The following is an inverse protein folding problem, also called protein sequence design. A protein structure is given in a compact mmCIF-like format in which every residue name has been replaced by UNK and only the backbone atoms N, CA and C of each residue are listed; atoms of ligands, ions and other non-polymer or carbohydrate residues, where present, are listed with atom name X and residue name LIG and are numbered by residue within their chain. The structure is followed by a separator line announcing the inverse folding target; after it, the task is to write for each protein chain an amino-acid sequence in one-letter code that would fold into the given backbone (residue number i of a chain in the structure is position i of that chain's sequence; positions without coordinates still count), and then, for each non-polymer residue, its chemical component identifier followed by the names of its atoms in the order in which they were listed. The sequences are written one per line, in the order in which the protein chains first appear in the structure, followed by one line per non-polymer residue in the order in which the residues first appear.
data_IF_970950359314
#
_entry.id   IF_970950359314
#
_cell.length_a   1.000
_cell.length_b   1.000
_cell.length_c   1.000
_cell.angle_alpha   90.00
_cell.angle_beta   90.00
_cell.angle_gamma   90.00
#
_symmetry.space_group_name_H-M   'P 1'
#
loop_
_entity.id
_entity.type
_entity.pdbx_description
1 polymer ?
#
# COMPACT_ATOMS: atom_id res chain seq x y z
N UNK A 1 -7.85 4.68 -0.68
CA UNK A 1 -8.20 5.83 -1.26
C UNK A 1 -7.42 7.17 -0.34
N UNK A 2 -7.65 7.28 0.67
CA UNK A 2 -6.76 9.06 1.13
C UNK A 2 -5.42 8.71 1.35
N UNK A 3 -4.50 7.59 1.41
CA UNK A 3 -2.71 7.62 0.90
C UNK A 3 -2.75 7.38 -0.59
N UNK A 4 -3.73 7.21 -1.33
CA UNK A 4 -3.56 7.30 -2.76
C UNK A 4 -3.57 8.49 -3.75
N UNK A 5 -4.79 9.81 -2.96
CA UNK A 5 -4.62 11.27 -3.07
C UNK A 5 -3.27 11.81 -2.73
N UNK A 6 -2.82 11.72 -1.62
CA UNK A 6 -1.10 12.19 -1.22
C UNK A 6 -0.09 11.36 -2.03
N UNK A 7 -0.06 10.16 -2.33
CA UNK A 7 0.57 10.16 -3.76
C UNK A 7 0.17 10.36 -4.96
N UNK A 8 -0.53 10.47 -5.39
CA UNK A 8 -0.68 11.81 -6.75
C UNK A 8 -0.53 13.36 -6.51
N UNK A 9 -0.35 13.67 -5.27
CA UNK A 9 0.12 15.21 -5.06
C UNK A 9 1.81 15.13 -5.26
N UNK A 10 1.98 13.50 -4.51
CA UNK A 10 3.84 13.60 -5.16
C UNK A 10 4.34 13.17 -6.16
N UNK A 11 3.70 13.04 -7.28
CA UNK A 11 4.37 12.79 -8.43
C UNK A 11 5.25 13.99 -9.15
N UNK A 12 6.07 13.71 -9.88
CA UNK A 12 7.16 14.46 -10.63
C UNK A 12 6.48 14.88 -11.97
N UNK A 13 5.47 14.14 -12.47
CA UNK A 13 5.51 13.86 -14.00
C UNK A 13 4.32 14.95 -14.50
N UNK A 14 4.94 16.22 -15.40
CA UNK A 14 4.31 17.34 -15.92
C UNK A 14 3.58 16.95 -16.73
N UNK A 15 3.16 15.88 -17.24
CA UNK A 15 2.27 15.08 -18.16
C UNK A 15 0.73 15.00 -17.95
N UNK A 16 1.23 14.82 -16.40
CA UNK A 16 -0.36 14.73 -15.80
C UNK A 16 -0.76 15.62 -15.16
N UNK A 17 -2.69 15.84 -15.17
CA UNK A 17 -3.06 16.56 -14.61
C UNK A 17 -3.34 15.86 -12.83
N UNK A 18 -2.41 16.77 -11.91
CA UNK A 18 -2.50 16.33 -10.50
C UNK A 18 -3.87 16.21 -10.07
N UNK A 19 -4.75 17.16 -10.09
CA UNK A 19 -5.38 17.79 -9.53
C UNK A 19 -6.81 16.50 -10.03
N UNK A 20 -6.70 16.29 -11.57
CA UNK A 20 -7.65 15.18 -11.76
C UNK A 20 -6.95 13.57 -11.23
N UNK A 21 -6.01 13.57 -10.96
CA UNK A 21 -5.36 12.52 -10.44
C UNK A 21 -5.88 12.08 -8.89
N UNK A 22 -5.61 13.14 -8.11
CA UNK A 22 -6.36 13.66 -6.51
C UNK A 22 -7.50 13.16 -6.59
N UNK A 23 -8.41 13.82 -7.63
CA UNK A 23 -10.11 13.80 -7.43
C UNK A 23 -10.49 12.07 -7.53
N UNK A 24 -10.26 12.02 -8.78
CA UNK A 24 -10.22 9.98 -8.97
C UNK A 24 -9.72 9.32 -7.80
N UNK A 25 -8.77 9.54 -7.07
CA UNK A 25 -7.61 8.55 -6.35
C UNK A 25 -8.75 8.53 -5.70
N UNK A 26 -10.05 9.54 -4.66
CA UNK A 26 -11.01 9.96 -3.79
C UNK A 26 -11.95 8.85 -3.84
N UNK A 27 -12.34 8.93 -5.78
CA UNK A 27 -13.74 8.25 -5.67
C UNK A 27 -13.75 7.02 -6.60
N UNK A 28 -12.07 6.66 -6.94
CA UNK A 28 -12.26 5.37 -7.73
C UNK A 28 -12.67 3.77 -6.80
N UNK A 29 -12.64 3.96 -5.55
CA UNK A 29 -13.38 2.87 -4.91
C UNK A 29 -14.47 2.91 -4.28
N UNK A 30 -15.36 4.47 -4.72
CA UNK A 30 -16.24 5.12 -3.58
C UNK A 30 -17.86 4.03 -3.82
N UNK A 31 -17.45 3.01 -4.87
CA UNK A 31 -18.87 2.23 -5.16
C UNK A 31 -18.62 0.92 -4.15
N UNK A 32 -17.43 0.61 -3.03
CA UNK A 32 -17.09 0.01 -2.47
C UNK A 32 -18.36 0.23 -0.99
N UNK A 33 -18.63 1.51 -0.71
CA UNK A 33 -19.36 1.92 0.16
C UNK A 33 -21.01 1.45 0.07
N UNK A 34 -21.20 0.77 -0.92
CA UNK A 34 -22.91 0.14 -1.67
C UNK A 34 -22.55 -1.29 -1.76
N UNK A 35 -21.29 -1.95 -2.29
CA UNK A 35 -21.16 -3.21 -2.79
C UNK A 35 -20.62 -3.85 -1.55
N UNK A 36 -19.95 -3.56 -0.71
CA UNK A 36 -18.54 -4.07 -0.08
C UNK A 36 -17.29 -4.53 -0.97
N UNK A 37 -16.02 -3.95 -0.26
CA UNK A 37 -14.89 -4.30 -0.87
C UNK A 37 -14.70 -5.75 -1.67
N UNK A 38 -14.97 -6.17 -2.43
CA UNK A 38 -15.12 -7.58 -3.30
C UNK A 38 -13.86 -8.25 -3.47
N UNK A 39 -13.27 -8.49 -2.88
CA UNK A 39 -12.28 -9.68 -3.39
C UNK A 39 -11.97 -10.84 -3.86
N UNK A 40 -11.03 -11.14 -4.61
CA UNK A 40 -10.71 -12.14 -5.50
C UNK A 40 -10.91 -13.61 -5.01
N UNK A 41 -11.11 -13.93 -3.81
CA UNK A 41 -11.73 -15.06 -3.12
C UNK A 41 -12.59 -15.17 -3.08
N UNK A 42 -13.51 -14.17 -3.13
CA UNK A 42 -14.99 -14.46 -3.69
C UNK A 42 -15.61 -14.98 -4.66
N UNK A 43 -14.85 -15.32 -5.71
CA UNK A 43 -15.31 -16.06 -6.93
C UNK A 43 -16.65 -15.11 -7.69
N UNK A 44 -16.57 -13.94 -7.58
CA UNK A 44 -17.19 -13.22 -8.39
C UNK A 44 -16.72 -13.01 -9.82
N UNK A 45 -17.45 -12.87 -10.78
CA UNK A 45 -16.38 -12.49 -11.90
C UNK A 45 -16.30 -10.77 -11.59
N UNK A 46 -15.27 -10.36 -13.00
CA UNK A 46 -14.84 -8.79 -12.71
C UNK A 46 -15.93 -8.45 -13.59
N UNK A 47 -17.10 -9.04 -14.67
CA UNK A 47 -18.23 -8.61 -15.26
C UNK A 47 -18.97 -8.36 -14.20
N UNK A 48 -19.34 -9.37 -13.40
CA UNK A 48 -20.49 -9.11 -12.67
C UNK A 48 -19.95 -8.16 -11.32
N UNK A 49 -18.00 -8.02 -10.58
CA UNK A 49 -17.84 -6.67 -9.78
C UNK A 49 -18.31 -5.34 -10.49
N UNK A 50 -17.93 -5.62 -11.72
CA UNK A 50 -18.33 -4.01 -12.44
C UNK A 50 -19.62 -3.33 -12.81
N UNK A 51 -20.51 -4.59 -12.72
CA UNK A 51 -21.88 -4.38 -13.18
C UNK A 51 -22.83 -3.94 -11.60
N UNK A 52 -22.24 -4.72 -10.49
CA UNK A 52 -22.51 -4.26 -9.09
C UNK A 52 -22.25 -2.94 -8.88
N UNK A 53 -20.70 -2.69 -8.97
CA UNK A 53 -20.64 -1.50 -8.86
C UNK A 53 -20.88 0.06 -9.56
N UNK A 54 -21.14 -0.32 -10.90
CA UNK A 54 -21.93 0.44 -11.72
C UNK A 54 -23.33 0.63 -11.16
N UNK A 55 -24.06 -0.40 -10.40
CA UNK A 55 -24.79 -0.23 -9.81
C UNK A 55 -25.69 0.33 -8.73
N UNK A 56 -24.38 0.38 -8.19
CA UNK A 56 -24.08 0.85 -6.36
C UNK A 56 -23.77 2.50 -6.74
N UNK A 57 -22.66 2.55 -7.70
CA UNK A 57 -22.57 3.94 -8.03
C UNK A 57 -23.66 4.51 -8.36
N UNK A 58 -24.57 4.29 -9.17
CA UNK A 58 -26.08 5.10 -9.52
C UNK A 58 -26.81 4.94 -8.75
N UNK A 59 -27.17 4.09 -7.81
CA UNK A 59 -27.67 4.34 -6.57
C UNK A 59 -27.62 5.31 -5.86
N UNK A 60 -26.22 5.42 -4.94
CA UNK A 60 -25.71 6.14 -4.43
C UNK A 60 -25.58 7.94 -5.26
N UNK A 61 -25.79 7.94 -6.18
CA UNK A 61 -25.67 9.27 -7.07
C UNK A 61 -26.78 9.84 -7.39
N UNK A 62 -27.76 8.83 -7.91
CA UNK A 62 -28.93 9.06 -7.73
C UNK A 62 -30.13 9.74 -6.28
N UNK A 63 -29.86 8.80 -5.34
CA UNK A 63 -30.43 8.99 -4.03
C UNK A 63 -29.58 10.12 -2.98
N UNK A 64 -28.22 10.18 -3.40
CA UNK A 64 -27.64 11.44 -2.25
C UNK A 64 -27.57 12.75 -2.77
N UNK A 65 -27.32 12.78 -4.82
CA UNK A 65 -26.58 14.21 -5.08
C UNK A 65 -28.06 14.59 -5.92
N UNK A 66 -28.44 14.17 -6.34
CA UNK A 66 -29.84 14.27 -7.42
C UNK A 66 -29.62 14.54 -8.77
N UNK A 67 -28.61 14.17 -8.78
CA UNK A 67 -27.81 14.42 -10.22
C UNK A 67 -27.06 15.53 -10.55
N UNK A 68 -27.11 16.45 -9.69
CA UNK A 68 -26.49 17.76 -9.82
C UNK A 68 -25.04 17.50 -10.34
N UNK A 69 -24.40 18.43 -10.17
CA UNK A 69 -23.47 18.58 -11.24
C UNK A 69 -22.08 17.95 -10.48
N UNK A 70 -21.95 17.57 -8.63
CA UNK A 70 -21.05 16.97 -8.11
C UNK A 70 -21.21 15.41 -8.60
N UNK A 71 -22.29 14.89 -8.42
CA UNK A 71 -22.69 13.74 -8.66
C UNK A 71 -22.25 13.14 -10.50
N UNK A 72 -22.60 14.36 -11.53
CA UNK A 72 -22.20 13.73 -13.03
C UNK A 72 -20.41 13.89 -12.50
N UNK A 73 -19.94 14.80 -12.12
CA UNK A 73 -18.47 14.68 -12.06
C UNK A 73 -17.75 13.54 -11.23
N UNK A 74 -18.55 13.24 -9.82
CA UNK A 74 -18.01 12.14 -9.46
C UNK A 74 -18.10 11.20 -10.64
N UNK A 75 -19.12 10.42 -11.13
CA UNK A 75 -19.64 9.33 -12.33
C UNK A 75 -18.82 9.50 -13.39
N UNK A 76 -18.26 10.66 -14.31
CA UNK A 76 -17.45 10.44 -14.89
C UNK A 76 -15.88 10.05 -14.59
N UNK A 77 -15.66 10.71 -13.48
CA UNK A 77 -13.97 10.35 -12.48
C UNK A 77 -14.05 8.80 -12.81
N UNK A 78 -15.62 8.09 -11.86
CA UNK A 78 -14.99 6.93 -11.79
C UNK A 78 -15.07 5.73 -13.36
N UNK A 79 -16.05 6.39 -14.14
CA UNK A 79 -15.97 5.34 -14.84
C UNK A 79 -14.75 5.61 -16.05
N UNK A 80 -13.74 6.46 -15.86
CA UNK A 80 -13.06 6.94 -16.58
C UNK A 80 -11.90 6.22 -15.90
N UNK A 81 -11.96 6.03 -14.71
CA UNK A 81 -10.98 4.79 -13.95
C UNK A 81 -11.33 3.70 -14.20
N UNK A 82 -12.65 3.24 -14.08
CA UNK A 82 -12.73 1.77 -14.54
C UNK A 82 -12.42 1.35 -15.66
N UNK A 83 -12.62 2.52 -16.72
CA UNK A 83 -12.39 2.19 -18.31
C UNK A 83 -10.66 2.41 -18.37
N UNK A 84 -9.92 2.74 -17.53
CA UNK A 84 -8.83 3.07 -17.62
C UNK A 84 -8.11 3.82 -18.60
N UNK A 85 -8.96 4.58 -19.23
CA UNK A 85 -9.16 5.58 -20.36
C UNK A 85 -8.07 6.21 -20.90
N UNK A 86 -7.57 7.04 -19.98
CA UNK A 86 -6.48 8.24 -19.32
C UNK A 86 -5.54 7.88 -18.90
N UNK A 87 -4.43 8.71 -19.61
CA UNK A 87 -3.13 8.77 -18.75
C UNK A 87 -2.99 8.81 -17.29
N UNK A 88 -3.99 9.60 -16.39
CA UNK A 88 -4.38 10.07 -15.08
C UNK A 88 -5.28 8.40 -14.32
N UNK A 89 -5.83 7.89 -15.12
CA UNK A 89 -6.64 7.12 -14.90
C UNK A 89 -5.44 6.03 -14.77
N UNK A 90 -4.80 5.58 -15.67
CA UNK A 90 -3.89 4.28 -15.55
C UNK A 90 -2.57 4.90 -14.49
N UNK A 91 -2.38 5.91 -14.43
CA UNK A 91 -1.61 6.45 -13.31
C UNK A 91 -2.00 6.08 -11.98
N UNK A 92 -3.29 6.73 -11.37
CA UNK A 92 -3.63 6.43 -10.28
C UNK A 92 -4.06 4.84 -10.03
N UNK A 93 -4.56 3.72 -11.41
CA UNK A 93 -4.75 2.27 -10.98
C UNK A 93 -3.12 1.97 -10.18
N UNK A 94 -2.09 2.68 -10.98
CA UNK A 94 -1.12 1.85 -10.74
C UNK A 94 -0.28 2.53 -9.30
N UNK A 95 -0.62 3.57 -8.58
CA UNK A 95 -0.79 4.22 -7.23
C UNK A 95 -2.13 2.89 -6.49
N UNK A 96 -3.14 2.60 -7.24
CA UNK A 96 -3.39 1.59 -6.51
C UNK A 96 -2.62 0.36 -6.22
N UNK A 97 -2.20 -0.43 -6.80
CA UNK A 97 -1.44 -0.99 -6.72
C UNK A 97 -0.34 -1.02 -5.51
N UNK A 98 0.45 0.05 -5.90
CA UNK A 98 1.42 0.68 -5.04
C UNK A 98 1.19 0.69 -3.22
N UNK A 99 -0.29 1.02 -3.50
CA UNK A 99 -0.44 1.48 -2.04
C UNK A 99 -0.85 0.23 -1.55
N UNK A 100 -1.37 -1.23 -1.77
CA UNK A 100 -1.78 -1.97 -1.63
C UNK A 100 -0.01 -2.97 -0.82
N UNK A 101 0.67 -2.72 -1.48
CA UNK A 101 2.07 -3.55 -1.54
C UNK A 101 2.42 -2.61 -0.61
N UNK A 102 2.43 -1.66 -0.50
CA UNK A 102 2.47 -0.32 1.15
C UNK A 102 2.23 -0.60 2.01
N UNK A 103 1.04 -1.07 2.11
CA UNK A 103 0.24 -1.21 3.48
C UNK A 103 0.14 -3.01 3.62
N UNK A 104 0.63 -3.80 2.65
CA UNK A 104 1.64 -5.15 2.83
C UNK A 104 2.73 -4.97 3.89
N UNK A 105 3.79 -4.43 3.88
CA UNK A 105 5.01 -4.08 3.76
C UNK A 105 4.58 -3.52 5.32
N UNK A 106 3.76 -2.53 5.77
CA UNK A 106 3.79 -2.04 6.43
C UNK A 106 3.38 -2.80 7.53
N UNK A 107 2.06 -3.93 6.87
CA UNK A 107 1.92 -5.30 8.37
C UNK A 107 2.69 -6.14 8.69
N UNK A 108 3.90 -6.37 7.48
CA UNK A 108 4.87 -7.54 7.88
C UNK A 108 5.66 -6.64 9.20
N UNK A 109 5.81 -5.67 9.10
CA UNK A 109 6.78 -4.74 9.96
C UNK A 109 6.28 -4.98 11.45
N UNK A 110 4.77 -4.98 11.60
CA UNK A 110 3.56 -4.50 13.09
C UNK A 110 3.84 -6.13 12.96
N UNK A 111 4.17 -7.09 12.56
CA UNK A 111 3.33 -8.48 13.13
C UNK A 111 4.70 -9.37 12.54
N UNK A 112 6.14 -9.09 13.09
CA UNK A 112 7.14 -9.91 12.47
C UNK A 112 7.35 -11.68 12.44
N UNK A 113 6.66 -11.53 13.70
CA UNK A 113 6.54 -13.69 13.71
C UNK A 113 5.90 -13.86 12.43
N UNK A 114 5.45 -13.67 11.45
CA UNK A 114 4.66 -14.12 10.31
C UNK A 114 5.48 -13.89 9.23
N UNK A 115 6.85 -13.87 9.26
CA UNK A 115 7.37 -13.27 8.01
C UNK A 115 6.83 -13.88 6.42
N UNK A 116 6.85 -13.03 5.76
CA UNK A 116 6.45 -13.65 4.42
C UNK A 116 5.01 -14.06 4.16
N UNK A 117 4.04 -14.06 4.98
CA UNK A 117 2.60 -14.05 4.73
C UNK A 117 1.73 -13.15 4.18
N UNK A 118 2.50 -12.06 3.81
CA UNK A 118 1.55 -11.28 2.57
C UNK A 118 2.17 -11.27 1.33
N UNK A 119 2.93 -11.80 0.83
CA UNK A 119 4.13 -12.44 0.15
C UNK A 119 3.42 -12.03 -1.52
N UNK A 120 2.53 -12.82 -1.29
CA UNK A 120 0.70 -13.01 -2.23
C UNK A 120 0.34 -11.41 -3.02
N UNK A 121 0.17 -10.46 -2.10
CA UNK A 121 -0.09 -8.61 -2.05
C UNK A 121 0.80 -8.14 -3.05
N UNK A 122 2.66 -8.47 -3.39
CA UNK A 122 3.18 -8.09 -3.81
C UNK A 122 3.48 -8.91 -4.92
N UNK A 123 3.50 -9.67 -5.39
CA UNK A 123 3.61 -10.59 -6.43
C UNK A 123 2.13 -10.22 -7.34
N UNK A 124 1.02 -9.64 -7.07
CA UNK A 124 0.07 -9.69 -7.68
C UNK A 124 -0.06 -7.98 -7.76
N UNK A 125 0.94 -7.01 -7.35
CA UNK A 125 0.52 -5.68 -8.02
C UNK A 125 1.69 -5.50 -8.32
N UNK A 126 2.89 -5.21 -7.51
CA UNK A 126 3.95 -4.70 -8.88
C UNK A 126 4.46 -5.22 -9.79
N UNK A 127 4.33 -5.96 -10.40
CA UNK A 127 4.74 -6.41 -11.30
C UNK A 127 3.98 -5.78 -12.58
N UNK A 128 2.75 -5.64 -12.08
CA UNK A 128 1.88 -4.97 -13.20
C UNK A 128 1.83 -2.99 -13.59
N UNK A 129 2.27 -2.73 -12.45
CA UNK A 129 2.89 -0.90 -12.47
C UNK A 129 3.65 -0.94 -13.70
N UNK A 130 2.54 0.23 -14.73
CA UNK A 130 3.55 0.36 -15.61
C UNK A 130 3.89 2.23 -15.88
N UNK A 131 3.67 2.61 -15.32
CA UNK A 131 3.95 4.16 -15.18
C UNK A 131 5.41 4.19 -14.32
N UNK A 132 6.06 4.50 -15.32
CA UNK A 132 8.24 4.82 -14.59
C UNK A 132 7.97 5.27 -13.42
N UNK A 133 7.79 5.92 -13.13
CA UNK A 133 7.85 6.79 -11.62
C UNK A 133 7.19 5.82 -10.36
N UNK A 134 6.28 5.03 -11.04
CA UNK A 134 5.20 4.43 -9.69
C UNK A 134 5.94 2.95 -9.49
N UNK A 135 6.65 2.38 -10.86
CA UNK A 135 7.72 1.67 -10.56
C UNK A 135 8.89 1.58 -9.80
N UNK A 136 9.40 2.68 -10.09
CA UNK A 136 10.94 2.93 -9.29
C UNK A 136 10.59 3.14 -7.46
N UNK A 137 8.93 3.91 -7.57
CA UNK A 137 8.44 3.49 -6.02
C UNK A 137 8.06 2.00 -5.67
N UNK A 138 7.94 1.36 -6.37
CA UNK A 138 7.38 -0.25 -6.13
C UNK A 138 8.76 -0.84 -5.96
N UNK A 139 9.75 -0.09 -6.53
CA UNK A 139 11.37 -0.74 -6.89
C UNK A 139 11.84 -0.63 -5.11
N UNK A 140 12.17 0.08 -5.02
CA UNK A 140 12.43 1.02 -3.65
C UNK A 140 11.93 0.45 -2.34
N UNK A 141 10.37 0.16 -2.59
CA UNK A 141 9.77 -0.57 -1.54
C UNK A 141 10.44 -1.93 -1.62
N UNK A 142 10.22 -2.47 -2.18
CA UNK A 142 10.91 -4.12 -2.97
C UNK A 142 12.28 -4.41 -2.30
N UNK A 143 13.12 -3.62 -2.14
CA UNK A 143 14.44 -3.06 -1.92
C UNK A 143 14.63 -3.21 -0.38
N UNK A 144 13.62 -1.94 0.45
CA UNK A 144 13.80 -1.43 1.45
C UNK A 144 13.50 -2.89 2.46
N UNK A 145 12.02 -3.92 1.98
CA UNK A 145 11.67 -4.91 2.67
C UNK A 145 12.31 -5.58 2.76
N UNK A 146 13.23 -6.40 1.58
CA UNK A 146 14.11 -7.31 1.85
C UNK A 146 15.47 -7.15 2.34
N UNK A 147 15.98 -6.27 2.63
CA UNK A 147 16.46 -5.44 3.61
C UNK A 147 16.09 -5.64 5.23
N UNK A 148 15.31 -5.58 5.27
CA UNK A 148 14.49 -5.58 6.85
C UNK A 148 14.25 -7.04 6.94
N UNK A 149 13.45 -8.17 5.91
CA UNK A 149 13.53 -9.25 6.24
C UNK A 149 15.08 -9.85 6.10
N UNK A 150 15.79 -9.35 5.57
CA UNK A 150 17.30 -10.07 6.17
C UNK A 150 18.07 -10.01 7.29
N UNK A 151 18.20 -8.26 7.66
CA UNK A 151 18.08 -8.19 9.14
C UNK A 151 17.34 -8.90 10.16
N UNK A 152 16.12 -9.08 10.05
CA UNK A 152 15.24 -9.98 10.88
C UNK A 152 15.34 -10.95 11.08
N UNK A 153 16.00 -12.04 9.50
CA UNK A 153 16.19 -13.60 10.11
C UNK A 153 17.61 -13.57 10.57
N UNK A 154 19.01 -12.52 10.31
CA UNK A 154 19.81 -12.55 11.03
C UNK A 154 19.54 -12.26 12.77
N UNK A 155 19.42 -11.16 13.29
CA UNK A 155 18.87 -11.29 14.70
C UNK A 155 18.41 -12.98 15.53
N UNK A 156 17.48 -13.30 14.28
CA UNK A 156 16.78 -14.70 14.75
C UNK A 156 17.80 -15.48 14.81
N UNK A 157 18.72 -16.00 14.14
CA UNK A 157 19.93 -16.94 14.27
C UNK A 157 20.84 -16.48 15.02
N UNK A 158 20.79 -15.34 15.66
CA UNK A 158 21.81 -15.17 16.38
C UNK A 158 21.12 -15.51 18.05
N UNK A 159 20.00 -15.10 18.11
CA UNK A 159 19.33 -15.09 19.75
C UNK A 159 19.59 -16.73 19.34
N UNK A 160 19.02 -17.98 18.69
CA UNK A 160 18.54 -19.10 18.13
C UNK A 160 20.01 -19.76 18.88
N UNK A 161 21.27 -19.12 18.26
CA UNK A 161 22.86 -19.37 18.64
C UNK A 161 22.97 -19.24 19.92
N UNK A 162 22.91 -18.34 20.28
CA UNK A 162 22.63 -18.05 22.22
C UNK A 162 21.85 -18.47 22.57
N UNK A 163 20.49 -19.38 22.42
CA UNK A 163 19.99 -19.89 23.72
C UNK A 163 20.44 -21.49 23.35
N UNK A 164 21.32 -21.92 22.33
CA UNK A 164 21.87 -23.22 22.26
C UNK A 164 23.01 -22.99 23.10
N UNK A 165 23.78 -21.97 23.06
CA UNK A 165 24.86 -22.19 24.14
C UNK A 165 24.60 -22.28 25.36
N UNK A 166 23.26 -21.39 25.26
CA UNK A 166 22.77 -21.46 27.64
C UNK A 166 22.40 -22.61 27.84
N UNK A 167 21.90 -23.39 26.54
CA UNK A 167 21.25 -25.41 27.10
C UNK A 167 22.73 -26.39 27.53
N UNK A 168 23.95 -25.40 26.98
CA UNK A 168 25.24 -26.56 26.97
C UNK A 168 26.07 -26.21 28.47
N UNK A 169 25.40 -25.46 28.90
CA UNK A 169 26.10 -25.02 30.82
C UNK A 169 25.03 -25.68 31.56
N UNK A 170 25.88 -26.65 32.36
CA UNK A 170 25.04 -27.92 33.50
C UNK A 170 24.39 -27.02 34.68
N UNK A 171 24.05 -28.10 35.34
CA UNK A 171 23.16 -27.28 36.22
C UNK A 171 23.41 -26.65 37.51
N UNK A 172 22.80 -25.04 37.78
CA UNK A 172 22.71 -25.12 39.57
C UNK A 172 22.70 -23.32 39.75
N UNK A 173 21.98 -23.50 40.41
CA UNK A 173 21.68 -21.87 41.21
C UNK A 173 20.69 -21.38 40.00
N UNK A 174 19.66 -20.87 40.19
CA UNK A 174 18.86 -19.58 40.17
C UNK A 174 18.77 -17.94 40.66
N UNK A 175 19.41 -17.58 39.82
CA UNK A 175 19.24 -15.64 39.78
C UNK A 175 18.39 -15.09 38.74
N UNK A 176 17.17 -14.50 39.51
CA UNK A 176 16.51 -13.83 38.36
C UNK A 176 16.55 -12.27 38.50
N UNK A 177 17.33 -11.98 36.85
CA UNK A 177 17.37 -10.78 37.08
C UNK A 177 16.55 -10.10 36.53
N UNK A 178 15.90 -8.46 36.37
CA UNK A 178 14.75 -8.10 36.67
C UNK A 178 15.57 -6.88 36.09
N UNK A 179 15.95 -6.69 34.46
CA UNK A 179 16.00 -5.63 34.28
C UNK A 179 16.36 -5.72 32.64
N UNK A 180 15.53 -5.57 32.00
CA UNK A 180 15.39 -5.16 30.60
C UNK A 180 14.16 -4.20 30.05
N UNK A 181 14.20 -3.23 30.33
CA UNK A 181 13.17 -2.28 29.72
C UNK A 181 13.81 -1.72 28.45
N UNK A 182 13.25 -2.30 27.21
CA UNK A 182 14.35 -2.37 25.47
C UNK A 182 13.38 -0.53 25.36
N UNK A 183 14.04 0.04 25.23
CA UNK A 183 13.74 1.37 24.58
C UNK A 183 13.11 0.89 23.18
N UNK A 184 11.89 0.99 22.65
CA UNK A 184 11.40 0.89 21.78
C UNK A 184 11.71 2.28 20.65
N UNK A 185 12.82 2.15 19.65
CA UNK A 185 13.45 2.86 19.02
C UNK A 185 12.62 3.73 18.08
N UNK A 186 12.43 4.90 17.87
CA UNK A 186 11.50 5.48 16.81
C UNK A 186 11.78 5.13 15.73
N UNK A 187 11.05 4.38 14.73
CA UNK A 187 11.03 4.27 13.40
C UNK A 187 9.40 4.21 13.44
N UNK A 188 9.15 5.18 13.55
CA UNK A 188 7.73 5.19 12.85
C UNK A 188 7.40 6.42 12.00
N UNK A 189 7.60 6.25 10.96
CA UNK A 189 6.72 6.32 9.87
C UNK A 189 6.98 6.24 8.33
N UNK A 190 7.08 4.68 7.75
CA UNK A 190 7.88 3.85 6.36
C UNK A 190 6.88 5.01 5.32
N UNK A 191 5.56 5.30 5.35
CA UNK A 191 5.02 6.79 4.38
C UNK A 191 6.02 7.89 4.24
N UNK A 192 6.68 8.54 5.36
CA UNK A 192 7.39 9.85 4.83
C UNK A 192 8.47 8.81 4.28
N UNK A 193 9.49 7.73 4.98
CA UNK A 193 10.97 7.11 4.26
C UNK A 193 10.78 6.74 2.62
N UNK A 194 9.54 6.15 2.09
CA UNK A 194 9.53 6.00 1.06
C UNK A 194 9.31 7.26 -0.03
N UNK A 195 8.20 8.23 0.55
CA UNK A 195 8.53 9.88 -0.28
C UNK A 195 9.45 10.73 -0.12
N UNK A 196 9.87 10.70 1.22
CA UNK A 196 11.23 11.25 1.33
C UNK A 196 12.33 10.78 0.86
N UNK A 197 12.73 9.36 0.79
CA UNK A 197 13.88 8.79 -0.21
C UNK A 197 13.46 9.28 -1.83
N UNK A 198 11.94 9.43 -1.82
CA UNK A 198 12.30 10.10 -3.83
C UNK A 198 12.09 11.10 -4.11
N UNK A 199 11.80 11.93 -2.60
CA UNK A 199 11.52 13.43 -3.31
C UNK A 199 12.97 14.12 -2.95
N UNK A 200 13.89 13.63 -1.85
CA UNK A 200 14.96 14.02 -2.16
C UNK A 200 16.42 13.33 -2.91
N UNK A 201 15.68 12.39 -4.11
CA UNK A 201 16.50 12.17 -5.31
C UNK A 201 17.18 13.37 -5.82
N UNK A 202 18.50 13.77 -6.09
CA UNK A 202 19.29 14.59 -6.82
C UNK A 202 18.96 14.75 -8.21
N UNK A 203 17.69 15.52 -8.09
CA UNK A 203 17.12 16.28 -9.09
C UNK A 203 16.41 17.51 -8.94
N UNK A 204 15.89 18.09 -7.76
CA UNK A 204 15.17 19.33 -7.30
C UNK A 204 16.39 19.84 -7.44
N UNK A 205 16.53 20.74 -8.75
CA UNK A 205 16.97 22.27 -9.10
C UNK A 205 15.84 22.93 -8.74
N UNK A 206 15.69 24.23 -8.26
CA UNK A 206 15.00 25.25 -7.78
C UNK A 206 15.37 26.12 -9.23
#
# INVERSE_FOLDING_TARGET
MHRMSILALCTSDANLDVSKCVMMAVVHDLAEAVVGDIAPWEGISKAEKVQREREGMKSMLSDMLHDGPGAIRIRELWEEYEEQATPEAKFVKDLDRLEMALQAAEYERKFPDEPNKLQSFFDSSLPDIKHPEVAQWGGQLQEQRTKEQSVARSSVANDNMNRSVRFEMLPGTTKFDSSQRGELSNNRCGMISVIVSSCLAPGFKT
#
